data_IF_046942976712
#
_entry.id   IF_046942976712
#
_cell.length_a   1.000
_cell.length_b   1.000
_cell.length_c   1.000
_cell.angle_alpha   90.00
_cell.angle_beta   90.00
_cell.angle_gamma   90.00
#
_symmetry.space_group_name_H-M   'P 1'
#
loop_
_entity.id
_entity.type
_entity.pdbx_description
1 polymer ?
#
# COMPACT_ATOMS: atom_id res chain seq x y z
N UNK A 1 9.62 7.75 -48.51
CA UNK A 1 8.70 6.59 -47.52
C UNK A 1 9.59 5.47 -47.64
N UNK A 2 9.98 5.37 -46.68
CA UNK A 2 11.12 4.21 -45.58
C UNK A 2 10.11 3.22 -45.01
N UNK A 3 10.06 2.01 -45.68
CA UNK A 3 9.94 1.00 -45.44
C UNK A 3 10.22 0.71 -44.33
N UNK A 4 9.30 0.40 -42.67
CA UNK A 4 9.63 0.18 -41.68
C UNK A 4 9.67 -1.43 -41.46
N UNK A 5 10.83 -2.00 -41.01
CA UNK A 5 11.04 -3.36 -40.92
C UNK A 5 10.36 -3.97 -40.08
N UNK A 6 10.11 -4.78 -40.35
CA UNK A 6 9.42 -5.53 -39.10
C UNK A 6 10.44 -5.71 -38.02
N UNK A 7 9.92 -5.61 -36.36
CA UNK A 7 11.40 -5.87 -35.84
C UNK A 7 11.15 -7.65 -35.52
N UNK A 8 12.38 -8.02 -35.59
CA UNK A 8 12.48 -9.64 -35.23
C UNK A 8 11.70 -9.63 -33.88
N UNK A 9 10.92 -10.41 -34.02
CA UNK A 9 10.32 -11.76 -32.99
C UNK A 9 11.83 -12.02 -31.80
N UNK A 10 12.55 -12.47 -32.20
CA UNK A 10 13.68 -13.50 -32.26
C UNK A 10 14.50 -12.61 -30.59
N UNK A 11 14.33 -11.65 -30.76
CA UNK A 11 15.41 -11.06 -29.36
C UNK A 11 14.70 -10.65 -28.38
N UNK A 12 13.30 -10.78 -28.39
CA UNK A 12 12.35 -11.28 -27.03
C UNK A 12 12.29 -12.33 -26.57
N UNK A 13 12.73 -13.77 -27.13
CA UNK A 13 13.14 -15.37 -26.56
C UNK A 13 14.66 -15.09 -25.80
N UNK A 14 14.77 -13.98 -25.68
CA UNK A 14 16.14 -14.21 -24.67
C UNK A 14 16.03 -14.18 -23.55
N UNK A 15 14.81 -13.75 -22.44
CA UNK A 15 14.22 -13.44 -21.09
C UNK A 15 13.12 -14.77 -20.81
N UNK A 16 13.56 -15.73 -21.25
CA UNK A 16 12.36 -16.48 -20.98
C UNK A 16 11.90 -16.37 -19.23
N UNK A 17 11.58 -15.62 -18.70
CA UNK A 17 10.95 -15.60 -17.46
C UNK A 17 11.47 -14.48 -16.94
N UNK A 18 10.82 -12.94 -17.37
CA UNK A 18 10.76 -12.10 -16.33
C UNK A 18 9.19 -12.24 -15.83
N UNK A 19 8.69 -12.67 -14.97
CA UNK A 19 8.03 -12.90 -13.68
C UNK A 19 7.39 -11.71 -13.22
N UNK A 20 7.85 -10.40 -12.99
CA UNK A 20 8.11 -8.97 -12.53
C UNK A 20 6.55 -8.52 -12.42
N UNK A 21 6.01 -8.47 -11.52
CA UNK A 21 4.34 -7.78 -11.32
C UNK A 21 4.50 -6.49 -10.80
N UNK A 22 3.99 -5.50 -11.99
CA UNK A 22 3.69 -4.12 -11.28
C UNK A 22 2.75 -3.84 -10.59
N UNK A 23 3.07 -2.32 -9.86
CA UNK A 23 1.34 -2.20 -9.63
C UNK A 23 0.92 -2.92 -8.44
N UNK A 24 1.97 -3.54 -7.67
CA UNK A 24 1.77 -4.19 -6.64
C UNK A 24 2.94 -4.05 -5.77
N UNK A 25 2.72 -4.22 -4.13
CA UNK A 25 3.00 -3.76 -3.09
C UNK A 25 3.22 -5.68 -2.05
N UNK A 26 2.48 -6.22 -3.03
CA UNK A 26 2.10 -7.42 -2.13
C UNK A 26 2.57 -8.52 -2.82
N UNK A 27 2.41 -9.17 -4.60
CA UNK A 27 2.76 -9.64 -4.87
C UNK A 27 3.68 -9.69 -6.18
N UNK A 28 5.00 -9.78 -6.33
CA UNK A 28 6.44 -8.90 -6.68
C UNK A 28 6.38 -10.49 -8.11
N UNK A 29 5.93 -11.01 -8.23
CA UNK A 29 6.73 -12.25 -9.13
C UNK A 29 5.91 -13.64 -9.08
N UNK A 30 5.64 -14.04 -10.66
CA UNK A 30 4.43 -14.90 -10.96
C UNK A 30 5.09 -16.10 -10.86
N UNK A 31 4.45 -17.52 -11.31
CA UNK A 31 5.01 -18.91 -11.33
C UNK A 31 6.29 -19.38 -10.18
N UNK A 32 5.89 -18.85 -9.08
CA UNK A 32 7.18 -19.10 -8.07
C UNK A 32 6.14 -19.34 -7.16
N UNK A 33 6.98 -19.84 -6.09
CA UNK A 33 6.80 -19.84 -4.47
C UNK A 33 7.46 -18.99 -4.00
N UNK A 34 7.04 -17.89 -3.37
CA UNK A 34 7.62 -17.32 -2.70
C UNK A 34 7.31 -16.58 -1.16
N UNK A 35 8.03 -16.30 0.11
CA UNK A 35 8.22 -15.99 1.05
C UNK A 35 7.95 -14.05 1.15
N UNK A 36 6.59 -14.17 0.73
CA UNK A 36 5.64 -12.15 1.03
C UNK A 36 6.23 -12.03 1.88
N UNK A 37 5.95 -12.18 3.38
CA UNK A 37 5.78 -11.72 4.40
C UNK A 37 6.48 -12.58 5.39
N UNK A 38 7.66 -12.52 6.86
CA UNK A 38 7.58 -13.24 7.81
C UNK A 38 7.84 -12.49 8.57
N UNK A 39 6.37 -11.89 9.84
CA UNK A 39 6.95 -11.29 10.98
C UNK A 39 7.33 -11.94 11.96
N UNK A 40 8.36 -12.04 12.91
CA UNK A 40 8.67 -12.14 14.30
C UNK A 40 8.79 -11.38 15.19
N UNK A 41 8.05 -11.31 16.19
CA UNK A 41 8.67 -10.46 17.41
C UNK A 41 7.16 -10.33 18.40
N UNK A 42 6.83 -9.27 19.06
CA UNK A 42 6.15 -9.46 20.31
C UNK A 42 5.83 -7.80 20.94
N UNK A 43 4.88 -7.85 21.41
CA UNK A 43 4.55 -6.47 22.48
C UNK A 43 5.22 -7.28 24.13
N UNK A 44 5.61 -5.62 23.94
CA UNK A 44 6.61 -5.72 25.76
C UNK A 44 6.15 -4.55 26.39
N UNK A 45 5.32 -5.20 28.05
CA UNK A 45 4.98 -4.28 28.78
C UNK A 45 5.58 -4.24 30.41
N UNK A 46 6.05 -3.15 30.79
CA UNK A 46 5.72 -3.25 31.93
C UNK A 46 5.58 -2.35 33.14
N UNK A 47 4.73 -2.35 33.92
CA UNK A 47 3.87 -0.84 34.61
C UNK A 47 3.56 -0.36 33.55
N UNK A 48 3.94 0.62 33.51
CA UNK A 48 3.12 2.12 32.35
C UNK A 48 4.25 1.89 31.42
N UNK A 49 5.53 1.28 31.09
CA UNK A 49 6.11 1.05 30.06
C UNK A 49 5.74 -0.15 29.03
N UNK A 50 5.58 0.59 27.71
CA UNK A 50 5.36 -0.37 26.50
C UNK A 50 6.03 -0.25 25.44
N UNK A 51 6.20 -1.24 24.63
CA UNK A 51 6.73 -1.52 23.33
C UNK A 51 6.02 -2.35 22.81
N UNK A 52 6.89 -2.01 21.39
CA UNK A 52 6.39 -3.53 20.54
C UNK A 52 7.74 -3.83 19.35
N UNK A 53 8.25 -4.73 19.12
CA UNK A 53 8.85 -5.14 18.38
C UNK A 53 8.56 -6.08 17.15
N UNK A 54 8.68 -6.03 16.14
CA UNK A 54 8.37 -6.89 15.00
C UNK A 54 9.05 -6.74 14.07
N UNK A 55 9.54 -7.73 13.56
CA UNK A 55 10.74 -7.93 12.24
C UNK A 55 9.30 -8.29 10.72
N UNK A 56 10.43 -8.02 10.34
CA UNK A 56 9.67 -8.20 8.80
C UNK A 56 10.94 -9.30 7.81
N UNK A 57 10.95 -10.22 7.28
CA UNK A 57 11.71 -10.78 6.14
C UNK A 57 10.28 -11.14 4.92
N UNK A 58 11.38 -11.51 4.04
CA UNK A 58 10.60 -12.07 2.76
C UNK A 58 10.35 -10.62 1.69
N UNK A 59 9.37 -10.86 0.85
CA UNK A 59 9.74 -9.85 -0.14
C UNK A 59 9.45 -7.95 0.08
N UNK A 60 8.69 -8.00 1.49
CA UNK A 60 8.18 -7.30 1.82
C UNK A 60 9.35 -6.40 2.19
N UNK A 61 10.30 -6.86 2.91
CA UNK A 61 11.65 -5.95 3.18
C UNK A 61 12.46 -5.26 1.96
N UNK A 62 11.69 -5.65 0.86
CA UNK A 62 12.36 -4.44 -0.29
C UNK A 62 11.38 -3.63 -0.97
N UNK A 63 10.13 -4.60 -1.18
CA UNK A 63 8.83 -3.65 -1.45
C UNK A 63 8.68 -2.34 -0.85
N UNK A 64 8.23 -2.19 0.71
CA UNK A 64 7.61 -1.45 1.40
C UNK A 64 8.72 -0.45 1.41
N UNK A 65 10.02 -0.66 1.90
CA UNK A 65 11.32 0.78 2.18
C UNK A 65 11.34 1.11 0.30
N UNK A 66 10.79 0.13 -0.46
CA UNK A 66 11.46 1.04 -1.99
C UNK A 66 10.63 1.88 -2.63
N UNK A 67 9.12 2.43 -1.79
CA UNK A 67 8.70 3.38 -1.90
C UNK A 67 9.04 4.70 -1.05
N UNK A 68 9.93 4.52 -0.07
CA UNK A 68 10.37 5.44 0.52
C UNK A 68 11.57 6.37 -0.02
N UNK A 69 11.26 7.45 -0.35
CA UNK A 69 12.11 8.75 -0.98
C UNK A 69 12.89 9.23 -0.16
N UNK A 70 12.99 8.68 1.29
CA UNK A 70 14.12 9.88 1.93
C UNK A 70 15.27 9.66 1.85
N UNK A 71 15.94 8.43 1.19
CA UNK A 71 17.07 7.27 1.00
C UNK A 71 17.82 8.86 0.10
N UNK A 72 17.62 9.27 -0.70
CA UNK A 72 17.86 10.70 -1.58
C UNK A 72 17.94 11.90 -0.64
N UNK A 73 18.12 11.91 0.68
CA UNK A 73 17.99 12.90 1.51
C UNK A 73 19.23 12.99 2.28
N UNK A 74 20.55 12.98 2.49
CA UNK A 74 21.20 13.00 3.28
C UNK A 74 22.27 11.61 2.76
N UNK A 75 23.25 11.48 3.92
CA UNK A 75 24.15 10.68 3.55
C UNK A 75 23.82 9.23 3.88
N UNK A 76 22.99 8.72 5.30
CA UNK A 76 22.97 7.81 5.43
C UNK A 76 21.01 6.90 4.85
N UNK A 77 21.77 5.61 4.04
CA UNK A 77 20.52 4.97 3.61
C UNK A 77 19.76 4.12 4.82
N UNK A 78 18.36 4.61 4.97
CA UNK A 78 17.51 4.51 6.46
C UNK A 78 16.28 3.45 5.76
N UNK A 79 16.53 3.33 4.57
CA UNK A 79 15.71 2.38 4.11
C UNK A 79 16.64 0.84 4.20
N UNK A 80 17.66 1.05 4.08
CA UNK A 80 18.65 -0.16 4.08
C UNK A 80 19.10 -0.72 5.78
N UNK A 81 18.77 0.70 6.67
CA UNK A 81 19.08 0.43 8.13
C UNK A 81 17.59 -0.23 8.74
N UNK A 82 16.40 0.27 8.15
CA UNK A 82 15.28 -0.54 8.60
C UNK A 82 14.54 -1.50 8.13
N UNK A 83 14.76 -1.62 7.07
CA UNK A 83 14.27 -2.55 6.10
C UNK A 83 13.33 -3.90 6.55
N UNK A 84 13.98 -4.36 7.76
CA UNK A 84 14.30 -5.68 8.67
C UNK A 84 12.84 -5.72 9.48
N UNK A 85 12.90 -4.58 9.38
CA UNK A 85 11.65 -3.94 11.00
C UNK A 85 10.34 -3.00 10.66
N UNK A 86 9.25 -3.83 10.23
CA UNK A 86 7.89 -3.44 10.54
C UNK A 86 7.64 -2.63 11.51
N UNK A 87 7.73 -2.61 12.62
CA UNK A 87 7.19 -2.01 13.91
C UNK A 87 8.26 -1.93 14.73
N UNK A 88 8.99 -0.91 15.17
CA UNK A 88 9.87 -0.38 17.12
C UNK A 88 9.38 0.50 17.35
N UNK A 89 8.68 0.53 18.26
CA UNK A 89 7.97 1.54 19.36
C UNK A 89 8.58 1.19 20.81
N UNK A 90 8.74 2.46 21.54
CA UNK A 90 8.73 2.07 22.76
C UNK A 90 7.91 3.52 23.13
N UNK A 91 7.32 3.63 24.21
CA UNK A 91 6.20 4.28 25.00
C UNK A 91 5.59 3.92 26.24
N UNK A 92 4.79 5.36 26.97
CA UNK A 92 4.24 4.93 27.83
C UNK A 92 2.96 5.25 28.14
N UNK A 93 2.04 4.29 28.88
CA UNK A 93 0.78 4.49 29.27
C UNK A 93 0.21 5.21 30.53
N UNK A 94 -0.59 5.84 30.52
CA UNK A 94 -1.24 7.01 31.08
C UNK A 94 -2.47 6.42 31.60
N UNK A 95 -2.78 6.23 32.94
CA UNK A 95 -4.40 5.58 33.42
C UNK A 95 -5.00 6.85 33.50
N UNK A 96 -5.57 7.70 32.71
CA UNK A 96 -6.38 8.47 32.31
C UNK A 96 -7.91 8.58 31.28
N UNK A 97 -8.65 8.37 32.28
CA UNK A 97 -10.11 7.53 31.05
C UNK A 97 -10.05 6.66 31.12
N UNK A 98 -10.03 6.32 29.81
CA UNK A 98 -9.86 4.60 29.51
C UNK A 98 -8.29 4.16 28.91
N UNK A 99 -7.28 5.18 29.04
CA UNK A 99 -6.18 4.87 28.40
C UNK A 99 -5.63 6.55 27.72
N UNK A 100 -4.53 6.79 27.82
CA UNK A 100 -3.78 7.47 27.11
C UNK A 100 -2.06 6.93 27.05
N UNK A 101 -1.96 6.46 25.52
CA UNK A 101 -0.69 5.56 25.03
C UNK A 101 -0.33 7.23 24.61
N UNK A 102 1.39 6.72 24.31
CA UNK A 102 2.43 8.47 23.85
C UNK A 102 3.55 7.23 23.45
N UNK A 103 3.77 6.57 22.57
CA UNK A 103 4.51 6.07 21.84
C UNK A 103 5.40 6.74 20.57
N UNK A 104 6.55 6.50 20.35
CA UNK A 104 7.65 6.99 19.43
C UNK A 104 8.33 5.77 18.95
N UNK A 105 8.86 5.57 17.63
CA UNK A 105 9.20 5.15 16.81
C UNK A 105 8.53 4.42 15.00
N UNK A 106 9.12 3.17 14.93
CA UNK A 106 8.45 2.64 13.79
C UNK A 106 6.83 2.08 14.04
N UNK A 107 5.90 2.48 13.04
CA UNK A 107 4.54 1.99 13.30
C UNK A 107 4.22 1.38 11.82
N UNK A 108 3.38 0.31 11.91
CA UNK A 108 2.55 0.46 10.40
C UNK A 108 1.32 1.49 10.69
N UNK A 109 1.07 1.70 9.21
CA UNK A 109 0.32 2.85 8.96
C UNK A 109 -1.42 3.24 9.79
N UNK A 110 -1.21 3.84 10.03
CA UNK A 110 -3.15 4.24 10.44
C UNK A 110 -3.87 4.49 9.36
N UNK A 111 -3.46 5.25 7.92
CA UNK A 111 -4.02 5.46 7.09
C UNK A 111 -4.55 4.17 6.04
N UNK A 112 -5.91 4.13 5.83
CA UNK A 112 -6.28 2.80 5.40
C UNK A 112 -7.08 1.65 6.23
N UNK A 113 -8.21 1.10 6.09
CA UNK A 113 -8.97 -0.12 6.39
C UNK A 113 -7.93 -1.17 6.23
N UNK A 114 -7.02 -1.63 5.65
CA UNK A 114 -6.34 -2.92 5.27
C UNK A 114 -5.11 -2.78 5.98
N UNK A 115 -4.71 -3.96 6.60
CA UNK A 115 -3.49 -4.24 7.76
C UNK A 115 -2.49 -4.52 6.37
N UNK A 116 -1.17 -3.87 6.80
CA UNK A 116 0.07 -4.34 6.45
C UNK A 116 0.11 -5.95 6.68
N UNK A 117 -0.23 -6.30 7.47
CA UNK A 117 -0.51 -7.89 7.95
C UNK A 117 -1.56 -8.52 6.93
N UNK A 118 -1.12 -9.29 6.31
CA UNK A 118 -1.88 -10.27 4.97
C UNK A 118 -3.10 -11.04 5.29
N UNK A 119 -2.50 -11.56 6.44
CA UNK A 119 -3.91 -12.35 7.68
C UNK A 119 -4.68 -12.00 7.61
N UNK A 120 -4.52 -10.70 8.39
CA UNK A 120 -5.66 -9.63 8.75
C UNK A 120 -6.76 -8.98 7.80
N UNK A 121 -6.17 -9.41 6.12
CA UNK A 121 -6.77 -8.78 4.93
C UNK A 121 -7.87 -9.81 5.02
N UNK A 122 -9.36 -9.38 4.24
CA UNK A 122 -10.42 -10.31 3.19
C UNK A 122 -9.64 -10.42 2.26
N UNK A 123 -8.67 -9.78 1.42
CA UNK A 123 -8.75 -10.13 0.03
C UNK A 123 -6.76 -10.16 0.43
N UNK A 124 -6.25 -11.05 -0.31
CA UNK A 124 -4.52 -10.96 -0.56
C UNK A 124 -4.20 -9.85 -1.33
N UNK A 125 -4.55 -9.12 -2.35
CA UNK A 125 -4.54 -8.13 -2.95
C UNK A 125 -5.62 -6.89 -2.71
N UNK A 126 -5.27 -6.10 -2.24
CA UNK A 126 -6.23 -5.52 -1.94
C UNK A 126 -6.09 -3.66 -2.94
N UNK A 127 -7.47 -3.52 -3.09
CA UNK A 127 -7.74 -2.79 -4.49
C UNK A 127 -6.50 -1.33 -4.37
N UNK A 128 -6.36 -0.85 -5.45
CA UNK A 128 -6.21 0.46 -6.02
C UNK A 128 -5.37 1.28 -4.83
N UNK A 129 -6.93 1.69 -3.85
CA UNK A 129 -6.92 2.24 -2.68
C UNK A 129 -5.59 2.12 -1.74
N UNK A 130 -5.77 0.58 -1.24
CA UNK A 130 -4.86 0.52 -0.59
C UNK A 130 -3.59 0.53 -0.66
N UNK A 131 -3.42 0.14 -2.21
CA UNK A 131 -1.83 -0.18 -2.62
C UNK A 131 -1.11 1.14 -2.93
N UNK A 132 -2.00 2.16 -3.23
CA UNK A 132 -1.46 3.78 -3.50
C UNK A 132 -1.53 4.39 -1.91
N UNK A 133 -1.73 4.12 -0.85
CA UNK A 133 -1.80 4.78 0.19
C UNK A 133 -0.51 4.16 1.59
N UNK A 134 -0.08 4.89 2.26
CA UNK A 134 1.22 4.49 3.23
C UNK A 134 1.06 3.31 4.00
N UNK A 135 1.88 2.28 3.75
CA UNK A 135 2.12 1.23 4.75
C UNK A 135 3.04 1.28 5.69
N UNK A 136 3.79 2.67 6.42
CA UNK A 136 4.40 2.80 7.35
C UNK A 136 4.70 3.67 8.03
N UNK A 137 5.06 4.24 9.23
CA UNK A 137 5.23 5.75 9.90
C UNK A 137 6.32 5.63 10.52
N UNK A 138 7.66 6.62 10.33
CA UNK A 138 8.20 6.68 11.68
C UNK A 138 8.19 8.51 12.25
N UNK A 139 8.23 7.87 12.97
CA UNK A 139 7.43 9.27 14.62
C UNK A 139 7.06 8.98 15.91
N UNK A 140 6.05 10.07 16.21
CA UNK A 140 4.85 9.93 17.57
C UNK A 140 3.74 10.26 17.13
N UNK A 141 3.24 9.12 18.55
CA UNK A 141 1.78 8.88 18.32
C UNK A 141 1.20 9.06 19.31
N UNK A 142 -0.26 9.78 19.27
CA UNK A 142 -0.58 10.09 20.90
C UNK A 142 -1.53 8.92 20.61
N UNK A 143 -2.47 7.80 21.42
CA UNK A 143 -3.38 7.28 21.45
C UNK A 143 -4.53 7.54 22.40
N UNK A 144 -5.31 8.28 22.03
CA UNK A 144 -6.37 8.72 23.14
C UNK A 144 -8.00 7.82 23.54
N UNK A 145 -8.51 7.84 24.29
CA UNK A 145 -9.75 6.83 24.54
C UNK A 145 -10.11 7.21 25.51
N UNK A 146 -11.14 8.30 24.84
CA UNK A 146 -12.29 8.96 25.35
C UNK A 146 -13.58 7.59 26.25
N UNK A 147 -13.62 6.57 25.23
CA UNK A 147 -14.19 5.16 25.54
C UNK A 147 -14.09 4.16 25.33
N UNK A 148 -14.66 2.95 25.90
CA UNK A 148 -14.47 1.94 25.00
C UNK A 148 -14.66 1.62 23.46
N UNK A 149 -15.61 2.73 23.13
CA UNK A 149 -15.71 3.10 21.52
C UNK A 149 -15.28 3.78 20.66
N UNK A 150 -14.53 4.69 21.34
CA UNK A 150 -13.55 5.78 20.62
C UNK A 150 -12.18 6.16 20.84
N UNK A 151 -11.41 5.54 20.52
CA UNK A 151 -10.01 6.15 19.66
C UNK A 151 -10.07 6.91 19.06
N UNK A 152 -9.47 8.41 19.63
CA UNK A 152 -9.13 9.86 18.52
C UNK A 152 -7.01 9.53 19.06
N UNK A 153 -6.77 9.52 17.88
CA UNK A 153 -4.99 9.30 17.46
C UNK A 153 -4.10 9.92 16.93
N UNK A 154 -3.59 11.30 17.50
CA UNK A 154 -3.17 12.53 16.32
C UNK A 154 -1.36 11.77 16.61
N UNK A 155 -1.19 11.97 15.27
CA UNK A 155 0.31 12.07 14.87
C UNK A 155 1.12 13.00 14.02
N UNK A 156 2.56 12.83 14.71
CA UNK A 156 3.57 13.62 13.92
C UNK A 156 4.68 12.78 13.65
N UNK A 157 4.61 12.87 12.59
CA UNK A 157 5.78 12.05 11.55
C UNK A 157 6.40 12.29 10.81
N UNK A 158 7.96 11.62 10.25
CA UNK A 158 8.81 12.15 9.58
C UNK A 158 8.21 12.33 8.22
N UNK A 159 7.12 12.09 7.05
CA UNK A 159 6.52 12.11 6.28
C UNK A 159 5.72 11.21 6.18
N UNK A 160 4.93 10.96 4.83
CA UNK A 160 4.14 9.89 3.92
C UNK A 160 4.85 8.91 3.65
N UNK A 161 4.82 7.93 4.32
CA UNK A 161 5.67 6.36 4.07
C UNK A 161 7.18 6.51 4.10
N UNK A 162 7.48 7.46 5.30
CA UNK A 162 8.94 7.24 5.60
C UNK A 162 9.92 7.46 6.56
N UNK A 163 11.01 7.11 6.58
CA UNK A 163 11.38 6.65 7.94
C UNK A 163 11.84 7.88 8.10
N UNK A 164 12.77 8.70 7.20
CA UNK A 164 13.06 10.24 7.02
C UNK A 164 12.16 11.59 6.80
N UNK A 165 12.39 12.40 7.10
CA UNK A 165 11.92 13.51 6.87
C UNK A 165 12.06 14.14 5.03
N UNK A 166 11.43 14.70 4.21
CA UNK A 166 11.19 15.12 2.91
C UNK A 166 12.06 16.57 3.39
N UNK A 167 11.59 17.36 4.28
CA UNK A 167 11.46 18.73 4.04
C UNK A 167 11.81 18.92 5.41
N UNK A 168 11.70 20.25 5.70
CA UNK A 168 12.03 21.10 7.36
C UNK A 168 10.95 21.00 8.14
N UNK A 169 9.77 20.90 8.11
CA UNK A 169 9.29 20.24 8.59
C UNK A 169 8.71 18.73 8.60
N UNK A 170 7.76 18.40 9.75
CA UNK A 170 6.98 17.04 10.22
C UNK A 170 6.21 16.55 9.08
N UNK A 171 5.49 15.68 9.28
CA UNK A 171 4.01 15.58 8.73
C UNK A 171 3.45 15.20 9.84
N UNK A 172 2.25 15.80 9.86
CA UNK A 172 0.86 15.62 10.95
C UNK A 172 -0.12 15.11 10.30
N UNK A 173 -0.55 14.30 11.19
CA UNK A 173 -1.50 13.50 10.58
C UNK A 173 -2.83 12.72 11.95
N UNK A 174 -3.79 11.91 11.68
CA UNK A 174 -4.53 11.43 13.34
C UNK A 174 -5.29 10.95 12.36
N UNK A 175 -5.69 9.65 13.13
CA UNK A 175 -6.93 8.95 12.96
C UNK A 175 -8.36 8.71 14.23
N UNK A 176 -9.31 9.01 14.15
CA UNK A 176 -10.54 8.80 14.94
C UNK A 176 -11.11 7.42 14.17
N UNK A 177 -11.41 6.33 15.11
CA UNK A 177 -11.54 5.23 14.96
C UNK A 177 -13.15 5.08 15.61
N UNK A 178 -14.36 5.02 15.50
CA UNK A 178 -15.34 5.01 16.68
C UNK A 178 -16.04 3.97 16.25
N UNK A 179 -17.12 3.09 17.27
CA UNK A 179 -17.52 1.95 17.13
C UNK A 179 -19.03 2.08 17.79
N UNK A 180 -19.63 2.66 16.77
CA UNK A 180 -21.40 3.54 17.89
C UNK A 180 -21.76 2.31 18.26
N UNK A 181 -22.22 0.75 17.46
CA UNK A 181 -22.60 -0.56 17.94
C UNK A 181 -21.42 -1.44 17.61
N UNK A 182 -21.77 -2.88 18.34
CA UNK A 182 -20.67 -3.70 17.86
C UNK A 182 -20.73 -4.25 16.50
N UNK A 183 -22.01 -3.92 15.47
CA UNK A 183 -22.02 -4.05 13.61
C UNK A 183 -21.25 -2.87 13.33
N UNK A 184 -21.02 -2.12 13.61
CA UNK A 184 -20.45 -1.06 13.15
C UNK A 184 -19.66 -0.18 13.39
N UNK A 185 -17.83 -0.15 12.47
CA UNK A 185 -16.92 0.57 12.78
C UNK A 185 -16.80 1.63 11.71
N UNK A 186 -16.67 2.80 12.16
CA UNK A 186 -16.24 4.44 11.37
C UNK A 186 -14.70 4.37 11.33
N UNK A 187 -14.29 5.06 10.86
CA UNK A 187 -12.81 5.32 10.50
C UNK A 187 -12.33 6.63 9.67
N UNK A 188 -12.12 7.09 10.04
CA UNK A 188 -11.41 8.58 9.32
C UNK A 188 -9.92 8.59 9.34
N UNK A 189 -9.39 9.12 8.68
CA UNK A 189 -7.67 9.03 8.45
C UNK A 189 -7.27 10.75 8.15
N UNK A 190 -6.62 10.93 8.25
CA UNK A 190 -5.69 12.52 7.83
C UNK A 190 -4.62 12.70 7.94
N UNK A 191 -4.33 13.51 6.61
CA UNK A 191 -2.70 13.89 6.60
C UNK A 191 -2.58 15.23 5.78
N UNK A 192 -1.34 15.65 6.59
CA UNK A 192 -0.86 16.91 6.27
C UNK A 192 0.73 17.11 6.16
N UNK A 193 1.47 17.18 4.95
CA UNK A 193 2.82 17.25 5.03
C UNK A 193 3.24 17.87 3.99
N UNK A 194 5.07 17.61 3.55
CA UNK A 194 5.47 18.70 2.50
C UNK A 194 6.42 17.35 1.91
N UNK A 195 5.70 16.61 1.05
CA UNK A 195 6.20 15.09 0.30
C UNK A 195 7.05 15.06 -0.91
N UNK A 196 7.36 15.92 -1.26
CA UNK A 196 7.73 17.09 -2.57
C UNK A 196 9.68 17.10 -2.18
N UNK A 197 10.57 15.75 -2.25
CA UNK A 197 11.76 15.88 -1.94
C UNK A 197 12.52 17.25 -2.53
N UNK A 198 13.30 18.03 -1.10
CA UNK A 198 13.25 19.02 -1.65
C UNK A 198 12.35 20.19 -1.84
N UNK A 199 11.11 20.13 -1.72
CA UNK A 199 10.15 21.22 -2.43
C UNK A 199 9.60 21.62 -0.87
N UNK A 200 9.50 22.20 -0.60
CA UNK A 200 8.93 22.50 1.24
C UNK A 200 7.85 23.22 0.85
N UNK A 201 7.56 24.30 -0.31
CA UNK A 201 6.52 25.02 -0.61
C UNK A 201 5.05 23.63 -1.35
N UNK A 202 5.36 22.55 -1.53
CA UNK A 202 4.56 21.62 -2.41
C UNK A 202 3.65 20.83 -1.07
N UNK A 203 2.81 21.12 -0.69
CA UNK A 203 2.07 20.20 0.07
C UNK A 203 1.42 19.26 0.06
N UNK A 204 0.87 18.26 0.69
CA UNK A 204 -0.27 17.12 0.40
C UNK A 204 -0.92 17.11 1.56
N UNK A 205 -2.71 17.03 1.17
CA UNK A 205 -3.47 16.92 2.16
C UNK A 205 -4.33 15.53 1.91
N UNK A 206 -4.15 14.63 2.59
CA UNK A 206 -5.33 13.74 2.45
C UNK A 206 -6.24 12.66 3.26
N UNK A 207 -7.02 12.36 2.77
CA UNK A 207 -8.19 11.79 4.03
C UNK A 207 -8.47 10.47 3.82
N UNK A 208 -9.01 9.33 4.35
CA UNK A 208 -9.31 8.33 4.02
C UNK A 208 -10.15 8.02 5.24
N UNK A 209 -11.58 7.96 4.65
CA UNK A 209 -13.14 7.37 5.20
C UNK A 209 -13.33 6.23 5.09
N UNK A 210 -13.32 5.43 6.08
CA UNK A 210 -13.63 3.65 6.20
C UNK A 210 -15.43 3.45 6.97
N UNK A 211 -16.05 2.89 6.39
CA UNK A 211 -17.74 1.97 7.31
C UNK A 211 -17.22 0.85 7.62
N UNK A 212 -16.96 0.00 8.13
CA UNK A 212 -17.60 -1.41 8.32
C UNK A 212 -18.87 -2.07 8.49
N UNK A 213 -19.67 -2.52 7.89
CA UNK A 213 -20.93 -3.18 8.86
C UNK A 213 -21.12 -4.90 8.90
N UNK A 214 -21.30 -5.15 9.87
CA UNK A 214 -21.79 -6.17 10.26
C UNK A 214 -23.26 -6.59 9.99
N UNK A 215 -24.07 -7.15 8.84
CA UNK A 215 -25.14 -7.39 9.04
C UNK A 215 -25.83 -8.36 9.28
N UNK A 216 -25.06 -9.74 9.58
CA UNK A 216 -25.28 -10.87 10.04
C UNK A 216 -24.54 -11.40 11.18
N UNK A 217 -25.13 -12.27 12.13
CA UNK A 217 -23.67 -12.63 12.86
C UNK A 217 -24.96 -13.95 13.43
N UNK A 218 -24.53 -15.24 13.07
CA UNK A 218 -25.20 -16.26 14.11
C UNK A 218 -24.86 -17.98 13.72
N UNK A 219 -23.57 -18.10 14.72
CA UNK A 219 -23.12 -19.32 14.01
C UNK A 219 -23.85 -20.80 13.98
N UNK A 220 -24.88 -20.54 14.03
CA UNK A 220 -25.72 -21.69 14.24
C UNK A 220 -26.72 -22.31 12.67
N UNK A 221 -26.15 -21.00 11.79
CA UNK A 221 -26.61 -21.19 10.63
C UNK A 221 -25.85 -21.61 9.28
N UNK A 222 -25.48 -22.23 8.54
CA UNK A 222 -24.78 -22.00 7.49
C UNK A 222 -24.26 -21.15 6.58
N UNK A 223 -24.57 -20.26 6.59
CA UNK A 223 -24.04 -18.99 6.78
C UNK A 223 -23.60 -18.64 7.95
N UNK A 224 -22.57 -18.35 8.77
CA UNK A 224 -22.41 -17.61 10.18
C UNK A 224 -22.19 -16.38 10.18
N UNK A 225 -21.86 -15.49 9.29
CA UNK A 225 -21.57 -14.08 9.41
C UNK A 225 -21.73 -13.67 7.70
N UNK A 226 -22.19 -12.57 7.62
CA UNK A 226 -21.73 -11.15 6.45
C UNK A 226 -21.31 -10.25 6.92
N UNK A 227 -20.23 -9.40 6.17
CA UNK A 227 -20.12 -8.40 6.52
C UNK A 227 -20.00 -7.20 4.85
N UNK A 228 -19.79 -6.24 4.92
CA UNK A 228 -19.45 -5.38 4.16
C UNK A 228 -18.29 -3.90 4.60
N UNK A 229 -17.37 -3.93 4.00
CA UNK A 229 -16.42 -2.73 4.09
C UNK A 229 -16.77 -1.50 2.60
N UNK A 230 -16.43 -0.56 3.02
CA UNK A 230 -16.62 1.43 1.90
C UNK A 230 -15.49 1.67 2.54
N UNK A 231 -14.57 2.38 1.57
CA UNK A 231 -13.28 3.12 2.06
C UNK A 231 -13.73 4.02 1.06
N UNK A 232 -13.93 5.65 1.11
CA UNK A 232 -13.30 6.50 -0.17
C UNK A 232 -12.26 7.05 0.26
N UNK A 233 -11.26 7.63 -0.27
CA UNK A 233 -10.27 7.95 0.19
C UNK A 233 -10.07 9.30 -0.97
N UNK A 234 -9.12 10.33 -0.75
CA UNK A 234 -9.09 11.43 -1.58
C UNK A 234 -7.80 12.31 -1.10
N UNK A 235 -7.39 12.89 -1.62
CA UNK A 235 -6.10 13.75 -1.62
C UNK A 235 -5.58 14.22 -2.39
N UNK A 236 -4.51 15.57 -2.35
CA UNK A 236 -4.41 16.38 -3.47
C UNK A 236 -2.77 16.95 -3.25
N UNK A 237 -2.49 17.16 -3.47
CA UNK A 237 -0.83 18.26 -3.60
C UNK A 237 -1.60 19.94 -4.20
N UNK A 238 -0.65 20.78 -3.75
CA UNK A 238 -0.74 22.52 -3.62
C UNK A 238 0.39 22.90 -3.48
N UNK A 239 1.10 24.32 -4.26
CA UNK A 239 2.27 24.75 -4.28
C UNK A 239 3.11 24.29 -4.56
N UNK A 240 4.32 24.90 -4.73
CA UNK A 240 5.39 24.15 -5.66
C UNK A 240 5.61 24.14 -6.79
N UNK A 241 4.38 24.69 -7.95
CA UNK A 241 4.10 24.43 -9.30
C UNK A 241 2.92 23.54 -9.82
N UNK A 242 2.76 23.30 -8.82
CA UNK A 242 1.05 21.87 -8.77
C UNK A 242 0.08 22.59 -7.97
N UNK A 243 -1.01 22.41 -8.46
CA UNK A 243 -2.40 22.97 -7.99
C UNK A 243 -3.02 21.41 -7.75
N UNK A 244 -4.23 21.57 -6.83
CA UNK A 244 -5.20 20.28 -6.65
C UNK A 244 -6.52 20.30 -7.64
N UNK A 245 -7.15 21.55 -7.83
CA UNK A 245 -7.57 21.79 -8.66
C UNK A 245 -7.69 22.11 -10.23
N UNK A 246 -6.07 22.82 -10.49
CA UNK A 246 -6.72 23.29 -11.94
C UNK A 246 -5.10 22.64 -12.42
N UNK A 247 -5.18 22.00 -13.81
CA UNK A 247 -3.81 21.89 -14.53
C UNK A 247 -4.32 21.86 -15.83
N UNK A 248 -3.04 21.75 -16.25
CA UNK A 248 -3.24 22.12 -18.32
C UNK A 248 -2.75 20.61 -18.64
N UNK A 249 -2.92 20.33 -19.86
CA UNK A 249 -2.23 19.21 -20.48
C UNK A 249 -0.69 18.98 -20.31
N UNK A 250 0.21 20.15 -19.55
CA UNK A 250 1.61 20.06 -19.09
C UNK A 250 1.84 19.90 -17.36
N UNK A 251 0.89 20.58 -17.05
CA UNK A 251 1.17 19.82 -15.73
C UNK A 251 -0.41 20.06 -14.82
N UNK A 252 -0.93 18.70 -14.80
CA UNK A 252 -2.67 17.56 -14.57
C UNK A 252 -2.41 18.27 -12.92
N UNK A 253 -3.92 18.27 -12.31
CA UNK A 253 -4.38 18.82 -11.59
C UNK A 253 -3.82 17.56 -10.35
N UNK A 254 -3.35 17.30 -9.52
CA UNK A 254 -2.49 17.12 -8.68
C UNK A 254 -3.59 16.53 -7.45
N UNK A 255 -4.23 15.81 -8.02
CA UNK A 255 -5.77 15.03 -6.59
C UNK A 255 -5.37 13.26 -7.18
N UNK A 256 -5.80 12.64 -6.33
CA UNK A 256 -6.27 11.45 -5.97
C UNK A 256 -7.54 11.41 -5.71
N UNK A 257 -8.47 10.54 -5.82
CA UNK A 257 -9.69 10.51 -5.22
C UNK A 257 -9.86 8.72 -6.04
N UNK A 258 -10.74 7.95 -4.44
CA UNK A 258 -10.62 6.57 -4.77
C UNK A 258 -11.62 6.04 -3.97
N UNK A 259 -12.15 4.64 -4.23
CA UNK A 259 -13.38 4.05 -3.31
C UNK A 259 -12.73 2.63 -3.30
N UNK A 260 -12.60 1.63 -2.21
CA UNK A 260 -12.66 0.31 -2.53
C UNK A 260 -14.02 -0.22 -1.58
N UNK A 261 -14.48 -1.50 -2.20
CA UNK A 261 -16.24 -2.18 -1.81
C UNK A 261 -15.43 -3.78 -1.68
N UNK A 262 -16.02 -4.28 -0.41
CA UNK A 262 -15.84 -5.34 -0.35
C UNK A 262 -17.35 -5.55 0.66
N UNK A 263 -17.47 -7.45 -0.17
CA UNK A 263 -18.81 -8.20 0.54
C UNK A 263 -18.03 -9.24 0.97
N UNK A 264 -18.18 -9.76 2.49
CA UNK A 264 -17.19 -11.05 2.83
C UNK A 264 -18.37 -11.95 3.46
N UNK A 265 -18.81 -13.10 3.38
CA UNK A 265 -19.54 -14.01 3.89
C UNK A 265 -18.88 -15.11 4.45
N UNK A 266 -19.10 -15.75 5.66
CA UNK A 266 -18.66 -16.41 6.37
C UNK A 266 -19.42 -17.79 6.62
N UNK A 267 -19.07 -19.07 6.82
CA UNK A 267 -19.68 -20.44 6.38
C UNK A 267 -19.50 -20.97 7.26
N UNK A 268 -20.02 -22.21 7.56
CA UNK A 268 -19.56 -23.56 8.45
C UNK A 268 -18.88 -22.96 10.25
N UNK A 269 -19.46 -21.97 10.70
CA UNK A 269 -18.77 -21.53 12.08
C UNK A 269 -17.36 -21.09 11.76
N UNK A 270 -17.41 -19.88 10.42
CA UNK A 270 -15.94 -19.35 10.28
C UNK A 270 -15.22 -20.31 9.32
N UNK A 271 -15.12 -21.89 9.09
CA UNK A 271 -14.38 -22.33 8.41
C UNK A 271 -14.18 -22.18 7.03
N UNK A 272 -14.85 -21.52 6.50
CA UNK A 272 -14.80 -21.01 5.14
C UNK A 272 -15.38 -19.78 5.02
N UNK A 273 -15.03 -18.72 3.98
CA UNK A 273 -15.15 -17.36 3.66
C UNK A 273 -14.90 -17.41 2.07
N UNK A 274 -16.03 -16.08 1.48
CA UNK A 274 -15.84 -15.82 0.42
C UNK A 274 -16.05 -14.62 0.40
N UNK A 275 -15.15 -13.46 -0.13
CA UNK A 275 -15.09 -12.10 -0.34
C UNK A 275 -15.22 -11.74 -1.83
N UNK A 276 -16.12 -11.05 -2.19
CA UNK A 276 -15.97 -10.44 -3.67
C UNK A 276 -15.91 -8.66 -3.21
N UNK A 277 -15.06 -8.18 -4.00
CA UNK A 277 -14.74 -6.60 -3.92
C UNK A 277 -13.75 -5.78 -5.06
N UNK A 278 -13.58 -4.83 -4.81
CA UNK A 278 -12.55 -4.62 -5.40
C UNK A 278 -12.87 -2.64 -5.50
N UNK A 279 -12.09 -1.74 -6.16
CA UNK A 279 -12.50 -0.28 -6.53
C UNK A 279 -11.66 0.41 -7.48
N UNK A 280 -11.54 1.51 -7.29
CA UNK A 280 -11.38 2.19 -8.70
C UNK A 280 -10.55 3.58 -8.15
N UNK A 281 -9.60 4.50 -8.82
CA UNK A 281 -8.60 5.57 -8.64
C UNK A 281 -8.45 6.79 -9.97
N UNK A 282 -9.04 7.94 -9.42
CA UNK A 282 -7.91 8.79 -10.27
C UNK A 282 -7.37 9.93 -9.90
N UNK A 283 -5.93 9.84 -10.41
CA UNK A 283 -4.99 10.39 -9.83
C UNK A 283 -4.06 11.00 -11.33
N UNK A 284 -4.74 12.16 -11.53
CA UNK A 284 -4.23 12.35 -13.05
C UNK A 284 -2.53 13.10 -12.92
N UNK A 285 -2.22 13.87 -12.01
CA UNK A 285 -0.86 14.46 -11.74
C UNK A 285 -0.19 12.79 -11.08
N UNK A 286 -0.56 11.67 -10.69
CA UNK A 286 0.14 10.55 -10.69
C UNK A 286 1.35 10.45 -9.45
N UNK A 287 1.29 11.61 -8.14
CA UNK A 287 1.52 11.39 -7.32
C UNK A 287 1.90 10.46 -6.02
N UNK A 288 1.14 9.50 -6.22
CA UNK A 288 1.07 8.25 -4.97
C UNK A 288 0.53 7.29 -6.33
N UNK A 289 1.03 7.04 -7.69
CA UNK A 289 1.24 6.14 -7.96
C UNK A 289 2.56 5.06 -7.80
N UNK A 290 2.42 4.11 -7.50
CA UNK A 290 3.73 3.16 -7.48
C UNK A 290 3.90 2.78 -8.66
N UNK A 291 5.36 3.44 -8.71
CA UNK A 291 6.17 3.20 -10.29
C UNK A 291 5.91 2.06 -10.57
N UNK A 292 6.39 1.77 -11.46
CA UNK A 292 6.66 -0.07 -12.34
C UNK A 292 8.19 -0.01 -11.92
N UNK A 293 8.85 -1.01 -11.68
CA UNK A 293 9.84 -1.19 -10.93
C UNK A 293 11.11 -1.64 -12.00
N UNK A 294 11.20 -0.84 -13.41
CA UNK A 294 11.58 -1.05 -14.63
C UNK A 294 13.22 -0.57 -13.92
N UNK A 295 14.00 -1.41 -14.51
CA UNK A 295 15.81 -1.31 -13.99
C UNK A 295 15.69 -0.79 -12.37
N UNK A 296 15.02 -1.54 -11.56
CA UNK A 296 15.29 -1.23 -10.14
C UNK A 296 14.45 0.25 -9.82
N UNK A 297 13.78 0.68 -10.41
CA UNK A 297 12.96 1.83 -10.22
C UNK A 297 12.59 2.30 -8.62
N UNK A 298 13.00 3.27 -8.29
CA UNK A 298 12.38 3.42 -6.69
C UNK A 298 11.69 4.62 -6.59
N UNK A 299 10.52 5.15 -5.69
CA UNK A 299 10.31 5.98 -5.00
C UNK A 299 11.53 7.55 -5.28
N UNK A 300 12.46 6.79 -4.75
CA UNK A 300 13.73 8.02 -4.56
C UNK A 300 14.21 8.49 -6.37
N UNK A 301 14.38 7.22 -7.09
CA UNK A 301 14.95 7.32 -8.29
C UNK A 301 13.47 7.72 -9.67
N UNK A 302 12.98 7.45 -9.43
CA UNK A 302 12.05 7.43 -10.38
C UNK A 302 12.16 6.48 -11.98
N UNK A 303 11.21 7.04 -12.66
CA UNK A 303 11.49 6.03 -14.34
C UNK A 303 10.99 6.83 -15.72
N UNK A 304 11.65 6.93 -16.01
CA UNK A 304 11.34 7.24 -17.51
C UNK A 304 9.97 6.96 -17.92
N UNK A 305 10.33 5.34 -18.00
CA UNK A 305 9.22 4.65 -18.76
C UNK A 305 7.67 4.40 -17.99
N UNK A 306 7.56 5.42 -16.65
CA UNK A 306 6.41 6.11 -16.27
C UNK A 306 6.51 6.92 -15.79
N UNK A 307 6.23 7.76 -15.95
CA UNK A 307 6.86 9.33 -15.50
C UNK A 307 5.31 10.16 -14.53
N UNK A 308 5.41 11.25 -13.77
CA UNK A 308 4.78 11.88 -13.04
C UNK A 308 4.39 12.60 -13.99
N UNK A 309 4.71 12.62 -15.82
CA UNK A 309 4.34 13.49 -16.67
C UNK A 309 3.26 13.70 -17.29
N UNK A 310 2.79 14.93 -17.44
CA UNK A 310 1.19 15.29 -17.91
C UNK A 310 1.76 14.44 -19.21
N UNK A 311 -0.49 14.54 -19.75
CA UNK A 311 -0.73 14.01 -21.05
C UNK A 311 -1.62 12.90 -20.76
N UNK A 312 -0.81 11.92 -19.86
CA UNK A 312 -0.99 10.37 -19.25
C UNK A 312 -1.83 10.59 -17.77
N UNK A 313 -3.40 10.48 -17.83
CA UNK A 313 -3.77 10.81 -16.81
C UNK A 313 -3.84 9.46 -16.10
N UNK A 314 -3.70 9.17 -14.69
CA UNK A 314 -4.06 7.74 -14.44
C UNK A 314 -5.36 7.41 -13.86
N UNK A 315 -5.77 6.87 -14.51
CA UNK A 315 -7.51 6.23 -13.74
C UNK A 315 -6.90 4.36 -13.88
N UNK A 316 -7.74 3.87 -12.87
CA UNK A 316 -7.49 2.47 -12.94
C UNK A 316 -8.52 1.89 -11.84
N UNK A 317 -8.99 0.78 -12.06
CA UNK A 317 -10.22 0.22 -11.31
C UNK A 317 -9.42 -1.57 -11.61
N UNK A 318 -10.01 -2.52 -10.19
CA UNK A 318 -9.49 -3.61 -9.97
C UNK A 318 -10.89 -4.37 -9.93
N UNK A 319 -11.16 -5.87 -9.62
CA UNK A 319 -11.75 -6.81 -8.99
C UNK A 319 -11.28 -7.71 -8.37
N UNK A 320 -12.20 -8.41 -7.60
CA UNK A 320 -11.13 -9.48 -6.67
C UNK A 320 -12.76 -10.65 -5.99
N UNK A 321 -12.11 -12.15 -6.35
CA UNK A 321 -12.88 -13.10 -6.02
C UNK A 321 -11.62 -13.81 -4.64
N UNK A 322 -12.37 -13.77 -3.83
CA UNK A 322 -10.99 -14.52 -2.65
C UNK A 322 -12.04 -15.50 -1.65
N UNK A 323 -11.70 -16.99 -1.77
CA UNK A 323 -12.06 -18.18 -0.83
C UNK A 323 -11.25 -18.56 -0.19
N UNK A 324 -11.60 -18.57 1.05
CA UNK A 324 -10.39 -18.54 2.26
C UNK A 324 -10.89 -20.20 2.65
N UNK A 325 -10.14 -21.06 3.55
CA UNK A 325 -10.51 -22.56 4.31
C UNK A 325 -9.59 -21.96 5.48
N UNK A 326 -10.47 -22.00 6.88
CA UNK A 326 -9.81 -21.49 7.74
C UNK A 326 -10.05 -22.09 9.07
N UNK A 327 -8.88 -23.53 9.05
CA UNK A 327 -8.82 -24.44 9.87
C UNK A 327 -8.97 -24.52 11.19
N UNK A 328 -8.50 -23.38 11.69
CA UNK A 328 -8.18 -22.80 12.67
C UNK A 328 -8.16 -21.04 12.70
N UNK A 329 -7.68 -20.74 13.86
CA UNK A 329 -7.97 -19.20 14.15
C UNK A 329 -6.51 -18.64 13.65
N UNK A 330 -5.66 -19.78 13.85
CA UNK A 330 -4.12 -19.11 13.38
C UNK A 330 -3.74 -19.91 11.72
N UNK A 331 -4.28 -20.14 10.82
CA UNK A 331 -4.19 -20.76 9.55
C UNK A 331 -5.16 -20.89 8.59
N UNK A 332 -5.08 -19.77 7.93
CA UNK A 332 -5.51 -19.65 6.36
C UNK A 332 -4.86 -20.53 5.52
N UNK A 333 -5.79 -21.04 4.78
CA UNK A 333 -5.93 -21.52 2.90
C UNK A 333 -6.69 -20.58 2.27
N UNK A 334 -5.69 -19.69 1.24
CA UNK A 334 -6.56 -18.59 0.04
C UNK A 334 -6.29 -18.84 -0.88
N UNK A 335 -7.42 -18.91 -1.76
CA UNK A 335 -6.88 -18.94 -3.16
C UNK A 335 -8.05 -17.06 -4.13
N UNK A 336 -7.51 -16.88 -4.63
CA UNK A 336 -7.79 -15.14 -5.02
C UNK A 336 -7.75 -15.05 -6.38
N UNK A 337 -8.93 -14.95 -7.02
CA UNK A 337 -8.55 -14.25 -8.57
C UNK A 337 -8.95 -12.82 -8.11
N UNK A 338 -8.36 -12.08 -9.16
CA UNK A 338 -8.45 -10.26 -9.38
C UNK A 338 -7.53 -10.35 -10.48
N UNK A 339 -8.34 -9.13 -11.36
CA UNK A 339 -8.65 -8.25 -12.46
C UNK A 339 -8.28 -7.13 -12.44
N UNK A 340 -7.16 -6.28 -13.14
CA UNK A 340 -6.67 -4.99 -12.87
C UNK A 340 -6.68 -4.34 -13.81
N UNK A 341 -6.80 -3.32 -13.85
CA UNK A 341 -6.87 -1.84 -15.43
C UNK A 341 -6.68 -0.71 -14.97
N UNK A 342 -6.15 -0.34 -16.02
CA UNK A 342 -5.39 0.95 -16.31
C UNK A 342 -5.79 2.16 -17.26
N UNK A 343 -6.22 3.43 -17.47
CA UNK A 343 -6.61 3.46 -18.83
C UNK A 343 -5.12 3.71 -19.64
N UNK A 344 -3.60 3.95 -18.52
CA UNK A 344 -2.22 3.52 -19.43
C UNK A 344 -1.53 2.43 -19.43
N UNK A 345 -0.52 2.12 -20.32
CA UNK A 345 0.18 1.01 -20.53
C UNK A 345 0.71 1.29 -18.70
N UNK A 346 0.94 0.36 -18.10
CA UNK A 346 1.31 0.59 -16.35
C UNK A 346 1.68 -1.22 -16.07
N UNK A 347 0.88 -2.13 -16.22
CA UNK A 347 1.22 -3.67 -15.74
C UNK A 347 1.96 -4.22 -16.77
N UNK A 348 2.80 -5.28 -16.20
CA UNK A 348 4.04 -5.82 -17.24
C UNK A 348 3.48 -7.47 -18.44
N UNK A 349 3.59 -6.78 -19.61
CA UNK A 349 2.91 -7.56 -20.26
C UNK A 349 4.30 -8.77 -20.18
N UNK A 350 3.82 -9.59 -21.30
CA UNK A 350 5.14 -11.05 -21.81
C UNK A 350 5.83 -10.76 -22.02
N UNK A 351 6.98 -9.80 -22.41
CA UNK A 351 7.76 -9.86 -22.77
C UNK A 351 8.64 -8.70 -21.66
N UNK A 352 7.99 -8.86 -20.74
CA UNK A 352 8.64 -8.13 -19.38
C UNK A 352 8.99 -6.69 -19.28
N UNK A 353 9.46 -6.11 -17.83
CA UNK A 353 10.05 -5.30 -17.52
C UNK A 353 11.47 -5.12 -17.07
N UNK A 354 11.88 -6.23 -17.41
CA UNK A 354 13.48 -6.16 -16.95
C UNK A 354 14.42 -6.13 -17.89
N UNK A 355 15.34 -5.71 -18.00
CA UNK A 355 16.25 -5.01 -19.25
C UNK A 355 17.27 -6.68 -18.95
N UNK A 356 17.70 -6.89 -20.19
CA UNK A 356 18.50 -7.51 -20.95
C UNK A 356 20.55 -7.85 -19.62
N UNK A 357 20.28 -9.16 -19.11
CA UNK A 357 21.05 -9.44 -18.25
C UNK A 357 20.82 -8.43 -16.80
N UNK A 358 19.86 -8.33 -16.48
CA UNK A 358 19.27 -7.49 -15.22
C UNK A 358 19.06 -6.24 -15.01
N UNK A 359 18.53 -5.96 -13.75
CA UNK A 359 18.63 -4.27 -13.99
C UNK A 359 20.66 -4.18 -13.75
N UNK A 360 20.58 -3.07 -14.62
CA UNK A 360 21.84 -2.40 -15.04
C UNK A 360 22.03 -1.14 -15.11
N UNK A 361 22.70 -0.34 -14.77
CA UNK A 361 23.22 1.03 -14.64
C UNK A 361 22.72 1.62 -13.29
N UNK A 362 21.82 2.71 -13.02
CA UNK A 362 21.74 3.52 -11.94
C UNK A 362 20.19 3.20 -12.09
N UNK A 363 19.52 2.80 -10.81
CA UNK A 363 18.45 2.30 -11.16
C UNK A 363 17.11 3.77 -11.17
N UNK A 364 15.68 2.74 -12.01
CA UNK A 364 14.99 3.78 -13.20
C UNK A 364 15.50 4.38 -14.31
N UNK A 365 16.86 4.10 -14.88
CA UNK A 365 17.41 4.60 -15.75
C UNK A 365 17.39 3.70 -17.16
N UNK A 366 17.42 4.67 -18.17
CA UNK A 366 16.84 4.57 -19.65
C UNK A 366 18.31 3.29 -19.76
N UNK A 367 17.95 2.13 -19.99
CA UNK A 367 18.88 1.15 -20.76
C UNK A 367 18.89 1.01 -22.47
N UNK A 368 19.98 1.24 -23.10
CA UNK A 368 20.03 1.51 -24.72
C UNK A 368 18.96 -0.15 -24.98
N UNK A 369 18.56 0.63 -25.88
CA UNK A 369 17.95 -0.51 -26.81
C UNK A 369 16.87 -1.74 -26.22
N UNK A 370 16.99 -1.08 -24.96
CA UNK A 370 15.83 -1.87 -24.48
C UNK A 370 14.40 -1.00 -24.02
N UNK A 371 13.26 -1.48 -24.47
CA UNK A 371 12.08 -1.01 -23.93
C UNK A 371 11.03 -2.10 -23.06
N UNK A 372 10.86 -1.85 -21.58
CA UNK A 372 9.42 -2.58 -21.39
C UNK A 372 8.49 -3.15 -22.04
N UNK A 373 8.43 -3.98 -22.07
CA UNK A 373 6.71 -4.19 -22.58
C UNK A 373 5.64 -4.18 -21.20
N UNK A 374 5.18 -2.96 -21.80
CA UNK A 374 3.62 -2.21 -21.12
C UNK A 374 2.66 -2.92 -20.98
N UNK A 375 1.82 -3.27 -20.55
CA UNK A 375 0.21 -3.32 -20.81
C UNK A 375 -1.08 -2.53 -20.04
N UNK A 376 -2.22 -2.69 -20.19
CA UNK A 376 -3.20 -1.85 -19.82
C UNK A 376 -3.96 -2.53 -18.54
N UNK A 377 -3.60 -3.73 -18.58
CA UNK A 377 -4.59 -4.63 -18.03
C UNK A 377 -3.62 -6.21 -17.45
N UNK A 378 -4.21 -6.82 -16.69
CA UNK A 378 -3.48 -8.09 -15.92
C UNK A 378 -4.55 -8.45 -15.25
N UNK A 379 -5.01 -10.10 -15.36
CA UNK A 379 -5.23 -10.97 -14.55
C UNK A 379 -4.23 -12.18 -13.82
N UNK A 380 -4.63 -11.84 -12.16
CA UNK A 380 -3.94 -12.92 -11.44
C UNK A 380 -4.73 -13.92 -10.74
N UNK A 381 -3.85 -15.00 -10.50
CA UNK A 381 -4.83 -16.41 -9.73
C UNK A 381 -3.59 -16.44 -8.46
N UNK A 382 -3.44 -16.22 -7.19
CA UNK A 382 -3.07 -16.07 -6.11
C UNK A 382 -3.25 -17.30 -5.33
N UNK A 383 -2.59 -18.07 -4.85
CA UNK A 383 -2.67 -19.68 -3.70
C UNK A 383 -1.48 -18.93 -2.78
N UNK A 384 -2.61 -18.65 -1.03
CA UNK A 384 -1.60 -18.29 -0.33
C UNK A 384 -1.90 -19.34 0.99
N UNK A 385 -0.67 -18.85 1.12
CA UNK A 385 -0.92 -19.77 2.78
C UNK A 385 -1.15 -18.92 4.29
N UNK A 386 -1.34 -18.35 4.77
CA UNK A 386 -1.28 -17.42 5.67
C UNK A 386 -1.07 -18.08 6.82
N UNK A 387 -0.47 -17.74 8.47
CA UNK A 387 -0.02 -18.16 9.17
C UNK A 387 0.03 -16.91 10.52
N UNK A 388 -0.44 -17.04 11.57
CA UNK A 388 -0.54 -16.30 12.36
C UNK A 388 -0.63 -17.12 14.21
N UNK A 389 0.63 -16.75 14.68
CA UNK A 389 0.49 -17.27 16.11
C UNK A 389 0.53 -16.34 17.37
#
# INVERSE_FOLDING_TARGET
MQSARPRAISDQRAHPQDDTIVGSSEIFRSGEFQLTQLGIGGDFHWENVRGRLMTQFGMYSQTTPRNDASPARGQWNLDNAYRYISEAYGGYHLKVLNGINIDAGIFMSYVGLYSYYQFDNWAYQPSYVSSNTPWFFNGVRLQFFPSDRLKIEPWLINGWQSYGKFNKAPGFGGQVLWRPTDSISLLTNNYVGTESLGNADRWRVHTDNSLQIKVYDNKDTPVSKVAFTLTVDAGCESGGGVSCASGTAARPAQYFLGFTAYGRAWFHKDLFAVTIGGGAITNPGRYLVLLPPVNGASAASGTPYFTENPGDDYHAWDGSITFDYMPSQFLTFRLEGNHRAANVLYFAGRGGVTPPGGNSGAPGSVVDGFAPDLVKSEDRLTLALLLKL
#
